data_IF_518718988208
#
_entry.id   IF_518718988208
#
_cell.length_a   1.000
_cell.length_b   1.000
_cell.length_c   1.000
_cell.angle_alpha   90.00
_cell.angle_beta   90.00
_cell.angle_gamma   90.00
#
_symmetry.space_group_name_H-M   'P 1'
#
loop_
_entity.id
_entity.type
_entity.pdbx_description
1 polymer ?
#
# COMPACT_ATOMS: atom_id res chain seq x y z
N UNK A 1 9.77 -14.26 -6.65
CA UNK A 1 10.44 -13.50 -7.40
C UNK A 1 11.47 -11.93 -6.76
N UNK A 2 10.54 -11.00 -6.16
CA UNK A 2 12.29 -10.39 -5.14
C UNK A 2 13.79 -10.82 -5.02
N UNK A 3 13.60 -12.24 -4.38
CA UNK A 3 15.35 -12.60 -4.54
C UNK A 3 15.61 -13.24 -5.61
N UNK A 4 14.91 -13.13 -6.73
CA UNK A 4 15.66 -13.59 -8.05
C UNK A 4 15.94 -11.97 -8.39
N UNK A 5 15.12 -10.72 -8.55
CA UNK A 5 16.00 -9.50 -8.22
C UNK A 5 16.69 -8.86 -7.75
N UNK A 6 16.80 -8.98 -5.90
CA UNK A 6 17.64 -9.10 -5.29
C UNK A 6 19.15 -9.67 -5.84
N UNK A 7 19.15 -11.13 -5.97
CA UNK A 7 20.24 -12.10 -7.01
C UNK A 7 20.77 -11.18 -8.61
N UNK A 8 19.95 -10.58 -8.95
CA UNK A 8 20.20 -9.96 -10.07
C UNK A 8 20.96 -8.78 -9.96
N UNK A 9 20.72 -8.00 -8.76
CA UNK A 9 21.05 -6.17 -8.61
C UNK A 9 22.58 -6.56 -7.66
N UNK A 10 22.42 -7.59 -6.94
CA UNK A 10 24.07 -8.00 -6.86
C UNK A 10 24.99 -8.38 -7.40
N UNK A 11 24.84 -9.47 -8.47
CA UNK A 11 25.68 -9.71 -9.36
C UNK A 11 26.06 -8.46 -10.06
N UNK A 12 25.43 -7.67 -10.92
CA UNK A 12 25.67 -6.58 -11.33
C UNK A 12 26.33 -5.71 -10.48
N UNK A 13 26.42 -5.19 -8.93
CA UNK A 13 27.19 -4.72 -8.29
C UNK A 13 28.53 -4.83 -8.50
N UNK A 14 28.78 -6.53 -8.28
CA UNK A 14 29.72 -7.30 -8.31
C UNK A 14 30.84 -7.19 -9.64
N UNK A 15 29.81 -7.17 -10.96
CA UNK A 15 30.20 -7.01 -12.34
C UNK A 15 30.95 -5.43 -12.25
N UNK A 16 30.82 -4.76 -11.72
CA UNK A 16 31.06 -3.20 -11.66
C UNK A 16 31.89 -3.07 -11.05
N UNK A 17 32.06 -3.23 -9.47
CA UNK A 17 32.91 -3.32 -8.30
C UNK A 17 34.35 -4.62 -8.70
N UNK A 18 33.79 -5.78 -8.88
CA UNK A 18 34.60 -6.70 -8.61
C UNK A 18 34.57 -7.34 -7.07
N UNK A 19 34.94 -8.07 -6.65
CA UNK A 19 35.07 -9.12 -5.59
C UNK A 19 36.51 -8.22 -4.47
N UNK A 20 37.00 -7.44 -5.19
CA UNK A 20 37.92 -6.36 -4.36
C UNK A 20 37.53 -5.54 -3.49
N UNK A 21 36.16 -4.90 -3.83
CA UNK A 21 35.93 -3.39 -3.11
C UNK A 21 34.23 -3.93 -2.99
N UNK A 22 34.13 -4.97 -1.82
CA UNK A 22 33.25 -4.75 -1.10
C UNK A 22 32.34 -3.86 -0.75
N UNK A 23 32.81 -2.65 -0.34
CA UNK A 23 32.31 -1.50 0.27
C UNK A 23 31.22 -0.58 -0.85
N UNK A 24 32.08 -0.49 -2.03
CA UNK A 24 31.14 0.19 -3.15
C UNK A 24 30.07 -1.19 -3.61
N UNK A 25 30.20 -2.05 -3.48
CA UNK A 25 29.12 -3.08 -3.63
C UNK A 25 28.31 -3.05 -2.93
N UNK A 26 28.29 -3.10 -1.42
CA UNK A 26 27.34 -3.08 -0.66
C UNK A 26 26.79 -1.67 -0.49
N UNK A 27 27.54 -1.04 -0.60
CA UNK A 27 26.69 0.56 -1.65
C UNK A 27 25.78 0.75 -2.46
N UNK A 28 26.56 0.36 -3.44
CA UNK A 28 25.62 0.32 -4.72
C UNK A 28 24.10 -0.35 -4.35
N UNK A 29 24.19 -1.99 -3.78
CA UNK A 29 23.04 -3.09 -3.38
C UNK A 29 22.18 -2.04 -2.05
N UNK A 30 22.91 -1.67 -1.26
CA UNK A 30 21.53 -0.99 -0.87
C UNK A 30 21.15 -0.18 -0.91
N UNK A 31 21.59 1.04 -2.07
CA UNK A 31 20.78 2.06 -2.62
C UNK A 31 19.85 1.64 -4.02
N UNK A 32 20.36 0.23 -4.34
CA UNK A 32 19.27 -0.05 -5.76
C UNK A 32 18.07 -0.57 -4.78
N UNK A 33 18.27 -1.52 -3.26
CA UNK A 33 17.17 -2.09 -2.90
C UNK A 33 16.65 -1.15 -2.34
N UNK A 34 17.21 0.02 -1.46
CA UNK A 34 16.26 1.03 -0.75
C UNK A 34 15.54 1.89 -1.40
N UNK A 35 15.35 2.01 -2.87
CA UNK A 35 15.16 2.68 -3.74
C UNK A 35 13.73 1.97 -4.22
N UNK A 36 13.67 0.46 -4.09
CA UNK A 36 12.87 -0.45 -4.74
C UNK A 36 12.38 -0.83 -3.72
N UNK A 37 12.33 -0.88 -2.30
CA UNK A 37 11.54 -1.22 -0.85
C UNK A 37 11.29 -0.06 -0.32
N UNK A 38 11.44 0.80 -0.53
CA UNK A 38 11.20 2.50 0.02
C UNK A 38 12.26 2.34 1.96
N UNK A 39 12.86 1.28 1.70
CA UNK A 39 13.44 1.34 3.17
C UNK A 39 15.18 1.53 3.53
N UNK A 40 15.17 1.82 4.44
CA UNK A 40 16.72 2.50 4.68
C UNK A 40 17.78 1.43 6.01
N UNK A 41 17.37 0.01 4.89
CA UNK A 41 18.06 -1.00 4.93
C UNK A 41 19.90 -0.56 4.44
N UNK A 42 21.15 -1.11 4.99
CA UNK A 42 22.68 -0.39 4.54
C UNK A 42 22.62 -1.72 4.69
N UNK A 43 23.02 -2.56 3.64
CA UNK A 43 23.60 -3.57 3.99
C UNK A 43 25.16 -3.40 4.41
N UNK A 44 25.69 -4.29 5.08
CA UNK A 44 27.40 -3.84 5.21
C UNK A 44 27.78 -4.99 3.56
N UNK A 45 29.21 -4.52 4.03
CA UNK A 45 30.32 -5.02 2.93
C UNK A 45 30.01 -7.08 3.66
N UNK A 46 30.21 -7.53 4.51
CA UNK A 46 30.17 -8.96 4.87
C UNK A 46 28.47 -9.56 4.42
N UNK A 47 28.13 -8.81 5.01
CA UNK A 47 26.32 -9.01 4.65
C UNK A 47 26.66 -9.60 2.79
N UNK A 48 26.92 -8.77 2.35
CA UNK A 48 27.05 -8.64 0.98
C UNK A 48 27.98 -9.33 0.31
N UNK A 49 29.22 -10.09 1.16
CA UNK A 49 29.80 -11.33 0.66
C UNK A 49 29.25 -12.85 1.21
N UNK A 50 28.36 -13.21 2.42
CA UNK A 50 27.45 -14.28 2.54
C UNK A 50 26.56 -14.26 1.68
N UNK A 51 25.81 -13.07 1.68
CA UNK A 51 24.62 -12.94 0.16
C UNK A 51 25.40 -13.83 -1.08
N UNK A 52 26.36 -13.21 -1.39
CA UNK A 52 27.34 -13.51 -2.66
C UNK A 52 27.41 -15.55 -2.69
N UNK A 53 28.32 -15.61 -1.65
CA UNK A 53 28.44 -16.80 -1.73
C UNK A 53 27.44 -18.02 -1.41
N UNK A 54 26.10 -17.56 -0.82
CA UNK A 54 24.96 -18.26 -0.95
C UNK A 54 24.15 -18.35 -2.25
N UNK A 55 24.44 -17.44 -3.16
CA UNK A 55 23.87 -16.63 -4.57
C UNK A 55 25.21 -18.06 -5.58
N UNK A 56 26.20 -17.75 -5.23
CA UNK A 56 27.29 -18.85 -5.92
C UNK A 56 27.06 -20.19 -6.29
N UNK A 57 26.51 -20.80 -4.46
CA UNK A 57 26.32 -21.91 -4.76
C UNK A 57 25.13 -22.68 -5.35
N UNK A 58 23.84 -21.69 -5.00
CA UNK A 58 22.63 -21.74 -5.37
C UNK A 58 22.79 -21.49 -7.69
N UNK A 59 23.48 -20.85 -7.69
CA UNK A 59 24.16 -20.33 -9.22
C UNK A 59 24.50 -22.02 -9.92
N UNK A 60 25.75 -21.98 -8.98
CA UNK A 60 26.29 -23.28 -9.74
C UNK A 60 25.14 -24.48 -9.83
N UNK A 61 24.93 -24.79 -8.74
CA UNK A 61 23.91 -25.72 -8.59
C UNK A 61 22.73 -25.50 -9.48
N UNK A 62 22.41 -24.89 -10.10
CA UNK A 62 21.27 -24.86 -11.18
C UNK A 62 21.73 -24.74 -12.26
N UNK A 63 22.60 -24.55 -12.54
CA UNK A 63 23.41 -24.24 -13.65
C UNK A 63 24.79 -25.18 -14.29
N UNK A 64 24.85 -26.25 -13.47
CA UNK A 64 26.01 -27.31 -13.34
C UNK A 64 26.14 -27.57 -15.06
N UNK A 65 25.58 -27.71 -15.53
CA UNK A 65 25.55 -27.89 -17.51
C UNK A 65 26.50 -27.09 -18.37
N UNK A 66 26.86 -25.46 -17.81
CA UNK A 66 27.02 -24.68 -18.44
C UNK A 66 27.88 -24.54 -18.30
N UNK A 67 28.75 -25.18 -17.26
CA UNK A 67 30.56 -24.43 -17.08
C UNK A 67 31.15 -25.43 -17.62
N UNK A 68 31.91 -24.92 -18.87
CA UNK A 68 32.95 -25.69 -19.40
C UNK A 68 34.27 -24.88 -18.14
N UNK A 69 35.31 -25.75 -18.30
CA UNK A 69 36.31 -25.69 -16.95
C UNK A 69 37.07 -24.49 -17.32
N UNK A 70 37.18 -23.67 -18.25
CA UNK A 70 37.80 -22.89 -18.67
C UNK A 70 37.54 -21.51 -17.96
N UNK A 71 36.40 -21.13 -17.55
CA UNK A 71 35.65 -20.07 -16.83
C UNK A 71 36.52 -20.33 -15.16
N UNK A 72 38.00 -20.01 -14.88
CA UNK A 72 38.35 -20.40 -13.95
C UNK A 72 38.84 -18.61 -13.03
N UNK A 73 39.03 -17.71 -14.08
CA UNK A 73 38.47 -16.05 -13.74
C UNK A 73 37.30 -15.72 -12.93
N UNK A 74 37.22 -15.39 -11.99
CA UNK A 74 35.89 -15.01 -11.06
C UNK A 74 35.28 -14.11 -11.43
N UNK A 75 36.06 -12.99 -12.27
CA UNK A 75 35.06 -12.22 -13.58
C UNK A 75 34.46 -12.70 -14.64
N UNK A 76 34.96 -13.59 -14.94
CA UNK A 76 34.04 -14.69 -15.97
C UNK A 76 32.81 -14.37 -15.22
N UNK A 77 33.25 -15.28 -14.75
CA UNK A 77 31.72 -16.21 -13.65
C UNK A 77 31.10 -15.10 -13.04
N UNK A 78 31.18 -13.96 -12.24
CA UNK A 78 30.08 -12.88 -12.01
C UNK A 78 28.98 -12.27 -13.66
N UNK A 79 30.03 -12.38 -14.44
CA UNK A 79 29.69 -11.86 -16.08
C UNK A 79 28.63 -12.99 -16.47
N UNK A 80 28.94 -13.87 -16.24
CA UNK A 80 28.28 -15.27 -17.01
C UNK A 80 26.65 -15.29 -15.83
N UNK A 81 26.79 -14.53 -14.58
CA UNK A 81 25.75 -15.37 -13.41
C UNK A 81 25.30 -13.66 -13.67
N UNK A 82 25.46 -12.69 -13.52
CA UNK A 82 24.65 -11.61 -14.08
C UNK A 82 23.74 -11.85 -15.52
N UNK A 83 24.65 -12.32 -16.58
CA UNK A 83 23.97 -12.30 -17.86
C UNK A 83 22.56 -13.20 -17.63
N UNK A 84 22.78 -14.50 -17.41
CA UNK A 84 21.66 -15.46 -16.34
C UNK A 84 20.91 -15.10 -16.13
N UNK A 85 20.81 -14.54 -15.13
CA UNK A 85 20.13 -13.71 -13.90
C UNK A 85 19.21 -12.63 -15.20
N UNK A 86 20.16 -11.84 -15.59
CA UNK A 86 19.18 -10.73 -15.91
C UNK A 86 17.78 -11.19 -17.11
N UNK A 87 18.41 -12.58 -17.71
CA UNK A 87 17.72 -13.09 -18.80
C UNK A 87 16.44 -13.62 -18.65
N UNK A 88 17.10 -14.57 -16.65
CA UNK A 88 15.98 -15.32 -16.12
C UNK A 88 14.58 -13.93 -15.82
N UNK A 89 14.89 -13.16 -15.53
CA UNK A 89 14.51 -12.05 -15.08
C UNK A 89 13.61 -11.11 -16.37
N UNK A 90 14.51 -11.07 -17.39
CA UNK A 90 13.51 -10.68 -18.50
C UNK A 90 12.68 -11.78 -18.61
N UNK A 91 12.38 -12.91 -19.11
CA UNK A 91 11.60 -13.67 -19.27
C UNK A 91 10.72 -14.27 -18.85
N UNK A 92 11.23 -13.82 -17.18
CA UNK A 92 9.63 -14.10 -16.43
C UNK A 92 9.13 -12.94 -16.64
N UNK A 93 9.32 -11.37 -16.96
CA UNK A 93 8.60 -10.16 -17.15
C UNK A 93 7.81 -9.97 -18.21
N UNK A 94 8.69 -10.70 -19.58
CA UNK A 94 8.04 -10.98 -20.72
C UNK A 94 6.37 -11.42 -20.63
N UNK A 95 6.68 -12.90 -19.78
CA UNK A 95 5.32 -13.56 -19.47
C UNK A 95 3.86 -13.31 -18.85
N UNK A 96 4.71 -12.42 -17.54
CA UNK A 96 3.99 -11.20 -16.66
C UNK A 96 2.87 -10.44 -17.86
N UNK A 97 3.82 -9.64 -18.38
CA UNK A 97 3.21 -8.54 -19.62
C UNK A 97 1.76 -9.60 -20.61
N UNK A 98 2.06 -10.37 -21.45
CA UNK A 98 1.59 -11.49 -21.96
C UNK A 98 0.13 -11.55 -21.07
N UNK A 99 0.36 -12.19 -20.27
CA UNK A 99 -0.71 -12.33 -19.01
C UNK A 99 -1.54 -11.40 -18.30
N UNK A 100 -0.80 -9.99 -19.10
CA UNK A 100 -1.86 -9.07 -18.23
C UNK A 100 -2.69 -8.25 -19.51
N UNK A 101 -2.08 -8.04 -20.73
CA UNK A 101 -2.36 -7.77 -22.10
C UNK A 101 -3.21 -8.75 -22.69
N UNK A 102 -3.55 -10.20 -22.12
CA UNK A 102 -4.72 -11.45 -22.54
C UNK A 102 -6.12 -10.73 -22.43
N UNK A 103 -6.05 -10.82 -21.06
CA UNK A 103 -7.53 -10.31 -20.61
C UNK A 103 -7.95 -8.51 -21.02
N UNK A 104 -7.13 -7.77 -21.71
CA UNK A 104 -7.24 -6.31 -21.83
C UNK A 104 -8.37 -6.62 -23.86
N UNK A 105 -7.49 -7.86 -24.67
CA UNK A 105 -7.99 -7.85 -25.50
C UNK A 105 -9.27 -8.51 -26.00
N UNK A 106 -9.62 -9.51 -25.09
CA UNK A 106 -10.95 -10.60 -24.87
C UNK A 106 -11.91 -9.48 -24.70
N UNK A 107 -12.03 -9.00 -23.80
CA UNK A 107 -13.22 -7.81 -23.14
C UNK A 107 -13.31 -6.31 -23.57
N UNK A 108 -12.77 -5.88 -24.14
CA UNK A 108 -12.59 -5.03 -24.81
C UNK A 108 -13.21 -4.50 -25.87
N UNK A 109 -13.63 -5.27 -27.28
CA UNK A 109 -14.44 -5.42 -28.46
C UNK A 109 -16.01 -5.90 -27.97
N UNK A 110 -16.25 -5.40 -26.63
CA UNK A 110 -17.32 -6.01 -26.23
C UNK A 110 -18.11 -5.00 -25.12
N UNK A 111 -17.69 -4.56 -24.25
CA UNK A 111 -17.72 -3.64 -23.69
C UNK A 111 -18.13 -2.28 -24.47
N UNK A 112 -16.96 -1.81 -25.53
CA UNK A 112 -17.31 -0.53 -26.11
C UNK A 112 -18.34 -0.98 -27.10
N UNK A 113 -18.68 -1.72 -27.60
CA UNK A 113 -20.12 -2.07 -28.58
C UNK A 113 -21.37 -1.83 -27.64
N UNK A 114 -21.20 -2.27 -26.17
CA UNK A 114 -22.18 -2.08 -25.50
C UNK A 114 -23.01 -0.90 -24.86
N UNK A 115 -21.87 0.19 -24.86
CA UNK A 115 -21.17 0.81 -24.10
C UNK A 115 -22.21 2.24 -25.49
N UNK A 116 -21.52 1.85 -27.13
CA UNK A 116 -21.94 2.85 -27.87
C UNK A 116 -23.43 2.39 -27.82
N UNK A 117 -23.95 1.12 -28.15
CA UNK A 117 -25.12 0.83 -28.18
C UNK A 117 -26.28 1.77 -27.06
N UNK A 118 -25.65 1.94 -25.76
CA UNK A 118 -26.53 2.51 -24.98
C UNK A 118 -26.33 3.90 -25.02
N UNK A 119 -25.53 4.71 -25.06
CA UNK A 119 -25.67 6.32 -25.43
C UNK A 119 -26.52 6.52 -26.85
N UNK A 120 -26.55 5.55 -28.60
CA UNK A 120 -27.38 5.67 -28.97
C UNK A 120 -28.99 5.64 -28.55
N UNK A 121 -29.46 4.90 -27.86
CA UNK A 121 -30.90 4.63 -27.13
C UNK A 121 -30.93 5.66 -26.06
N UNK A 122 -29.83 6.28 -25.12
CA UNK A 122 -30.57 7.27 -24.16
C UNK A 122 -30.68 8.54 -25.22
N UNK A 123 -29.99 8.95 -26.16
CA UNK A 123 -30.45 10.20 -27.21
C UNK A 123 -31.54 10.09 -28.08
N UNK A 124 -32.25 9.03 -28.16
CA UNK A 124 -33.48 9.40 -28.75
C UNK A 124 -35.05 9.21 -27.72
N UNK A 125 -34.30 9.15 -26.76
CA UNK A 125 -35.69 9.50 -25.83
C UNK A 125 -35.72 10.61 -24.71
N UNK A 126 -34.56 11.59 -24.95
CA UNK A 126 -34.89 12.91 -24.36
C UNK A 126 -35.28 13.91 -25.18
N UNK A 127 -35.90 14.54 -25.85
CA UNK A 127 -36.71 15.89 -25.39
C UNK A 127 -36.16 16.76 -24.63
N UNK A 128 -36.08 18.20 -25.21
CA UNK A 128 -36.35 18.97 -24.50
C UNK A 128 -36.14 19.62 -22.92
N UNK A 129 -35.22 20.34 -22.69
CA UNK A 129 -35.09 21.75 -21.93
C UNK A 129 -33.62 21.75 -21.60
N UNK A 130 -33.26 23.00 -22.07
CA UNK A 130 -32.25 24.18 -20.67
C UNK A 130 -31.42 23.83 -19.82
N UNK A 131 -30.71 22.63 -19.64
CA UNK A 131 -29.74 22.27 -18.64
C UNK A 131 -28.28 22.14 -19.30
N UNK A 132 -27.99 22.02 -20.54
CA UNK A 132 -26.21 21.66 -21.00
C UNK A 132 -25.13 22.82 -21.15
N UNK A 133 -26.04 23.61 -20.97
CA UNK A 133 -24.63 24.96 -20.95
C UNK A 133 -24.05 25.03 -19.65
N UNK A 134 -24.30 24.49 -18.72
CA UNK A 134 -23.89 23.93 -17.64
C UNK A 134 -22.32 23.17 -17.53
N UNK A 135 -22.64 21.98 -18.25
CA UNK A 135 -22.22 20.62 -18.54
C UNK A 135 -20.52 20.76 -19.59
N UNK A 136 -21.00 21.86 -20.33
CA UNK A 136 -19.95 21.86 -21.31
C UNK A 136 -19.08 23.17 -20.82
N UNK A 137 -19.49 23.47 -19.84
CA UNK A 137 -18.20 24.39 -19.17
C UNK A 137 -17.27 23.91 -18.08
N UNK A 138 -17.84 22.85 -17.64
CA UNK A 138 -16.96 21.82 -16.41
C UNK A 138 -15.97 21.00 -17.70
N UNK A 139 -16.36 20.87 -18.53
CA UNK A 139 -15.49 20.40 -19.58
C UNK A 139 -14.17 20.63 -19.83
N UNK A 140 -14.62 22.20 -19.99
CA UNK A 140 -13.13 22.84 -20.45
C UNK A 140 -12.32 23.29 -19.59
N UNK A 141 -12.71 23.56 -18.27
CA UNK A 141 -11.81 24.29 -16.93
C UNK A 141 -11.14 22.48 -16.89
N UNK A 142 -11.76 21.34 -17.05
CA UNK A 142 -11.11 20.05 -16.50
C UNK A 142 -10.25 19.66 -17.93
N UNK A 143 -10.32 19.84 -18.86
CA UNK A 143 -9.26 19.61 -19.93
C UNK A 143 -8.39 20.78 -19.74
N UNK A 144 -8.52 22.35 -19.41
CA UNK A 144 -7.76 23.13 -19.56
C UNK A 144 -6.62 22.19 -18.68
N UNK A 145 -7.16 22.22 -17.34
CA UNK A 145 -5.87 21.26 -16.11
C UNK A 145 -5.21 20.53 -17.25
N UNK A 146 -6.05 18.94 -17.54
CA UNK A 146 -5.52 18.20 -18.26
C UNK A 146 -3.95 18.21 -19.30
N UNK A 147 -4.09 19.87 -19.64
CA UNK A 147 -3.42 20.11 -20.70
C UNK A 147 -2.00 20.88 -20.23
N UNK A 148 -2.43 21.54 -18.89
CA UNK A 148 -1.57 21.81 -18.06
C UNK A 148 -0.58 20.61 -17.82
N UNK A 149 -0.83 19.91 -17.32
CA UNK A 149 -0.36 18.16 -16.77
C UNK A 149 0.30 17.72 -18.11
N UNK A 150 -0.56 17.57 -19.29
CA UNK A 150 0.52 17.08 -20.63
C UNK A 150 1.55 18.07 -21.17
N UNK A 151 1.17 19.69 -20.61
CA UNK A 151 2.60 20.24 -21.54
C UNK A 151 3.62 20.50 -20.31
N UNK A 152 3.77 19.54 -19.25
CA UNK A 152 4.62 19.85 -18.55
C UNK A 152 5.62 18.47 -19.13
N UNK A 153 7.09 18.81 -19.39
CA UNK A 153 8.32 17.91 -20.30
C UNK A 153 8.27 16.84 -19.13
N UNK A 154 8.21 16.34 -18.28
CA UNK A 154 8.33 15.43 -17.55
C UNK A 154 6.97 14.82 -16.91
N UNK A 155 6.35 14.00 -17.45
CA UNK A 155 4.72 13.85 -17.65
C UNK A 155 4.66 13.43 -16.27
N UNK A 156 5.04 13.32 -15.59
CA UNK A 156 4.85 12.61 -13.81
C UNK A 156 4.92 14.14 -12.99
N UNK A 157 3.61 14.39 -12.27
CA UNK A 157 3.58 15.73 -11.42
C UNK A 157 3.81 14.51 -9.71
N UNK A 158 4.33 13.20 -9.69
CA UNK A 158 3.89 12.46 -8.64
C UNK A 158 5.12 12.01 -8.60
N UNK A 159 5.91 11.99 -9.11
CA UNK A 159 7.27 11.18 -8.63
C UNK A 159 8.09 12.72 -7.59
N UNK A 160 7.63 12.08 -6.37
CA UNK A 160 8.74 13.09 -5.21
C UNK A 160 9.47 13.13 -5.22
N UNK A 161 10.24 14.22 -5.87
CA UNK A 161 11.63 14.43 -6.05
C UNK A 161 12.04 16.14 -5.40
N UNK A 162 11.40 16.84 -5.18
CA UNK A 162 11.86 18.60 -4.91
C UNK A 162 10.81 19.00 -3.40
N UNK A 163 11.00 19.50 -2.36
CA UNK A 163 10.90 19.87 -1.19
C UNK A 163 10.24 21.12 -1.49
N UNK A 164 10.22 22.14 -2.78
CA UNK A 164 10.09 23.20 -3.63
C UNK A 164 8.90 22.54 -4.70
N UNK A 165 8.28 21.79 -4.90
CA UNK A 165 7.20 21.06 -5.51
C UNK A 165 5.81 20.98 -4.47
N UNK A 166 6.00 20.66 -3.33
CA UNK A 166 5.01 20.44 -2.33
C UNK A 166 4.20 21.79 -2.36
N UNK A 167 4.27 22.68 -2.50
CA UNK A 167 2.99 23.77 -2.51
C UNK A 167 2.63 23.54 -3.45
N UNK A 168 2.71 23.29 -4.63
CA UNK A 168 2.17 23.47 -6.13
C UNK A 168 1.46 22.26 -6.07
N UNK A 169 1.88 20.87 -5.34
CA UNK A 169 0.84 19.70 -5.11
C UNK A 169 -0.28 19.83 -4.13
N UNK A 170 0.33 20.81 -2.69
CA UNK A 170 -0.88 20.72 -2.05
C UNK A 170 -2.12 21.74 -2.52
N UNK A 171 -1.85 22.32 -3.36
CA UNK A 171 -2.82 23.90 -4.37
C UNK A 171 -3.52 22.71 -5.18
N UNK A 172 -3.03 21.83 -5.82
CA UNK A 172 -3.56 21.37 -6.93
C UNK A 172 -4.32 20.41 -6.18
N UNK A 173 -3.94 19.24 -5.33
CA UNK A 173 -5.12 18.66 -3.99
C UNK A 173 -5.86 19.91 -4.02
N UNK A 174 -6.13 20.44 -3.18
CA UNK A 174 -6.89 21.42 -2.83
C UNK A 174 -7.89 21.72 -3.89
N UNK A 175 -7.59 22.11 -4.99
CA UNK A 175 -8.60 22.38 -6.11
C UNK A 175 -9.38 21.17 -6.64
N UNK A 176 -8.33 19.78 -6.59
CA UNK A 176 -9.05 18.32 -7.08
C UNK A 176 -10.11 18.22 -5.89
N UNK A 177 -9.74 18.25 -4.23
CA UNK A 177 -10.51 17.84 -3.50
C UNK A 177 -11.79 19.38 -3.32
N UNK A 178 -11.91 20.29 -3.73
CA UNK A 178 -12.94 21.51 -3.57
C UNK A 178 -13.80 21.25 -5.54
N UNK A 179 -13.03 21.28 -5.77
CA UNK A 179 -13.75 20.55 -7.46
C UNK A 179 -14.30 19.17 -7.16
N UNK A 180 -13.93 17.78 -6.42
CA UNK A 180 -14.61 16.56 -7.36
C UNK A 180 -15.07 15.87 -5.63
N UNK A 181 -14.77 16.77 -4.36
CA UNK A 181 -15.58 16.97 -3.23
C UNK A 181 -17.41 16.97 -3.60
N UNK A 182 -17.39 18.33 -4.51
CA UNK A 182 -18.70 18.86 -4.63
C UNK A 182 -19.81 17.53 -5.79
N UNK A 183 -19.03 16.61 -5.96
CA UNK A 183 -19.62 15.12 -7.01
C UNK A 183 -19.65 14.12 -6.03
N UNK A 184 -20.80 13.67 -5.72
CA UNK A 184 -20.86 12.52 -4.84
C UNK A 184 -19.83 11.17 -5.30
N UNK A 185 -19.62 10.87 -6.34
CA UNK A 185 -19.55 9.90 -7.45
C UNK A 185 -17.91 9.60 -7.33
N UNK A 186 -17.17 10.24 -6.97
CA UNK A 186 -15.76 10.33 -7.13
C UNK A 186 -14.63 10.50 -5.39
N UNK A 187 -15.73 10.46 -4.27
CA UNK A 187 -15.35 9.72 -3.16
C UNK A 187 -14.22 8.68 -2.50
N UNK A 188 -13.54 7.73 -3.62
CA UNK A 188 -13.01 6.35 -3.08
C UNK A 188 -12.28 6.75 -4.08
N UNK A 189 -10.93 7.05 -3.42
CA UNK A 189 -9.45 6.53 -3.42
C UNK A 189 -9.02 7.34 -4.39
N UNK A 190 -8.71 8.61 -4.10
CA UNK A 190 -7.17 9.35 -4.33
C UNK A 190 -6.58 9.10 -3.66
N UNK A 191 -5.97 8.53 -3.32
CA UNK A 191 -4.64 8.11 -2.11
C UNK A 191 -3.37 8.90 -2.85
N UNK A 192 -2.83 10.12 -2.86
CA UNK A 192 -1.62 10.46 -3.25
C UNK A 192 -0.66 9.49 -2.05
N UNK A 193 0.13 8.99 -2.88
CA UNK A 193 1.10 7.78 -1.64
C UNK A 193 1.96 8.86 -0.90
N UNK A 194 1.63 9.23 0.10
CA UNK A 194 2.07 9.68 1.04
C UNK A 194 2.26 8.89 2.07
N UNK A 195 3.30 8.22 2.49
CA UNK A 195 3.47 7.54 3.83
C UNK A 195 3.43 8.49 4.97
N UNK A 196 2.00 7.86 5.91
CA UNK A 196 1.15 8.66 6.89
C UNK A 196 2.41 8.64 7.70
N UNK A 197 3.78 8.42 7.83
CA UNK A 197 4.78 8.99 9.39
C UNK A 197 4.97 9.73 9.07
N UNK A 198 5.39 10.67 8.23
CA UNK A 198 6.07 11.79 7.52
C UNK A 198 4.49 13.32 7.27
N UNK A 199 3.50 12.83 7.58
CA UNK A 199 2.81 14.08 7.44
C UNK A 199 1.95 14.07 8.83
N UNK A 200 2.17 15.24 9.42
CA UNK A 200 1.84 15.65 10.68
C UNK A 200 0.45 15.87 10.77
N UNK A 201 -0.29 16.28 10.13
CA UNK A 201 -1.57 16.14 9.47
C UNK A 201 -3.00 14.60 10.07
N UNK A 202 -1.76 13.75 9.48
CA UNK A 202 -2.55 12.90 9.29
C UNK A 202 -2.18 11.92 10.88
N UNK A 203 -1.38 12.64 11.45
CA UNK A 203 -0.39 12.28 12.94
C UNK A 203 -1.44 12.63 13.64
N UNK A 204 -2.22 14.08 13.30
CA UNK A 204 -2.92 14.61 14.26
C UNK A 204 -4.42 14.13 14.21
N UNK A 205 -4.76 13.87 12.44
CA UNK A 205 -5.82 13.32 13.14
C UNK A 205 -6.13 12.01 13.59
N UNK A 206 -5.20 11.09 13.40
CA UNK A 206 -5.45 9.78 14.18
C UNK A 206 -5.42 10.02 15.80
N UNK A 207 -4.49 10.89 16.29
CA UNK A 207 -4.44 11.32 17.78
C UNK A 207 -6.05 12.08 17.91
N UNK A 208 -6.48 13.11 17.38
CA UNK A 208 -8.03 12.94 17.24
C UNK A 208 -9.04 12.24 17.45
N UNK A 209 -8.62 11.49 16.83
CA UNK A 209 -9.93 10.18 16.42
C UNK A 209 -9.90 9.72 17.64
N UNK A 210 -8.81 8.72 18.38
CA UNK A 210 -8.58 8.18 19.78
C UNK A 210 -8.97 8.98 20.25
N UNK A 211 -8.69 10.48 20.41
CA UNK A 211 -9.13 11.37 21.57
C UNK A 211 -10.82 11.13 21.52
N UNK A 212 -10.98 11.37 20.34
CA UNK A 212 -12.43 10.85 20.10
C UNK A 212 -13.36 9.69 20.71
N UNK A 213 -12.85 8.07 20.24
CA UNK A 213 -13.06 6.82 20.68
C UNK A 213 -12.98 6.97 22.24
N UNK A 214 -12.09 7.56 23.02
CA UNK A 214 -11.85 7.32 24.36
C UNK A 214 -12.84 7.98 24.69
N UNK A 215 -13.52 9.08 24.39
CA UNK A 215 -14.53 10.04 25.07
C UNK A 215 -15.60 9.14 25.09
N UNK A 216 -16.07 8.56 23.60
CA UNK A 216 -17.05 7.78 23.66
C UNK A 216 -17.05 6.42 24.13
N UNK A 217 -16.21 6.09 24.45
CA UNK A 217 -15.76 5.04 25.78
C UNK A 217 -16.32 5.04 26.99
N UNK A 218 -15.90 6.28 27.31
CA UNK A 218 -15.76 6.73 28.69
C UNK A 218 -17.41 7.31 29.22
N UNK A 219 -18.15 7.71 28.33
CA UNK A 219 -19.39 7.96 28.39
C UNK A 219 -20.39 6.67 28.10
N UNK A 220 -20.28 6.10 27.20
CA UNK A 220 -21.06 4.32 27.48
C UNK A 220 -20.96 3.68 28.86
N UNK A 221 -19.58 3.52 29.45
CA UNK A 221 -19.51 3.04 30.71
C UNK A 221 -19.87 3.65 31.74
N UNK A 222 -19.98 4.95 31.70
CA UNK A 222 -21.06 4.98 32.61
C UNK A 222 -22.47 5.13 32.49
N UNK A 223 -22.76 5.47 30.82
CA UNK A 223 -24.55 4.52 31.45
C UNK A 223 -24.74 3.56 31.67
N UNK A 224 -23.91 2.12 31.49
CA UNK A 224 -23.66 1.31 31.61
C UNK A 224 -24.02 0.93 33.61
N UNK A 225 -23.06 1.65 34.35
CA UNK A 225 -23.19 2.00 35.17
C UNK A 225 -24.07 2.45 36.24
N UNK A 226 -25.00 3.31 35.56
CA UNK A 226 -26.36 4.05 36.21
C UNK A 226 -27.43 3.28 35.44
N UNK A 227 -27.47 2.47 34.63
CA UNK A 227 -28.53 1.08 34.58
C UNK A 227 -28.44 -0.04 35.46
N UNK A 228 -26.95 -0.82 36.43
CA UNK A 228 -26.86 -1.05 37.72
C UNK A 228 -27.29 -1.22 39.01
N UNK A 229 -27.06 0.56 38.53
CA UNK A 229 -27.59 1.04 39.93
C UNK A 229 -28.92 0.90 40.17
N UNK A 230 -29.63 1.35 38.96
CA UNK A 230 -31.01 1.15 39.12
C UNK A 230 -31.78 0.45 39.19
N UNK A 231 -30.71 -1.10 39.15
CA UNK A 231 -31.77 -2.57 38.80
C UNK A 231 -31.32 -3.25 40.77
N UNK A 232 -30.67 -2.45 41.24
CA UNK A 232 -29.79 -3.05 42.69
C UNK A 232 -30.77 -2.24 43.44
N UNK A 233 -31.14 -1.44 43.54
CA UNK A 233 -32.61 -0.17 44.42
C UNK A 233 -33.58 -0.88 44.21
N UNK A 234 -33.84 -1.16 42.81
CA UNK A 234 -35.28 -2.13 42.59
C UNK A 234 -35.61 -3.22 43.43
N UNK A 235 -34.66 -4.56 43.53
CA UNK A 235 -34.73 -5.64 44.19
C UNK A 235 -34.49 -5.20 45.95
N UNK A 236 -33.57 -4.38 46.37
CA UNK A 236 -33.65 -3.78 47.58
C UNK A 236 -34.93 -3.73 48.67
N UNK A 237 -36.07 -2.73 47.55
CA UNK A 237 -37.21 -2.62 48.15
C UNK A 237 -38.00 -3.61 48.15
N UNK A 238 -38.53 -4.89 46.88
CA UNK A 238 -39.02 -5.63 47.04
C UNK A 238 -38.95 -6.74 48.40
N UNK A 239 -37.88 -6.77 48.87
CA UNK A 239 -37.36 -7.87 50.16
C UNK A 239 -37.52 -7.44 51.42
N UNK A 240 -38.40 -6.30 51.52
CA UNK A 240 -38.70 -5.64 53.23
C UNK A 240 -40.46 -5.89 53.48
N UNK A 241 -40.68 -6.55 52.50
CA UNK A 241 -42.51 -6.86 52.45
C UNK A 241 -42.87 -8.46 52.48
N UNK A 242 -41.86 -8.85 52.58
CA UNK A 242 -41.54 -10.24 53.01
C UNK A 242 -41.84 -10.89 54.82
N UNK A 243 -42.94 -10.78 55.08
CA UNK A 243 -43.35 -11.44 56.54
C UNK A 243 -42.58 -12.42 57.01
N UNK A 244 -41.99 -13.17 56.33
CA UNK A 244 -41.37 -14.70 56.64
C UNK A 244 -40.01 -14.81 56.70
N UNK A 245 -38.92 -13.67 56.02
CA UNK A 245 -37.98 -13.68 55.95
C UNK A 245 -37.55 -14.13 57.57
N UNK A 246 -37.36 -15.19 58.23
CA UNK A 246 -36.09 -15.57 59.23
C UNK A 246 -34.74 -15.71 59.54
N UNK A 247 -34.12 -15.22 59.92
CA UNK A 247 -32.46 -14.21 59.74
C UNK A 247 -31.75 -15.11 60.51
N UNK A 248 -31.76 -16.75 60.41
CA UNK A 248 -30.84 -18.04 60.47
C UNK A 248 -29.95 -18.71 59.96
N UNK A 249 -28.85 -18.48 59.50
CA UNK A 249 -28.18 -19.43 58.31
C UNK A 249 -26.83 -19.49 58.54
N UNK A 250 -26.31 -20.27 60.04
CA UNK A 250 -24.87 -19.99 60.18
C UNK A 250 -24.60 -21.25 58.86
N UNK A 251 -23.72 -21.27 58.08
CA UNK A 251 -23.06 -22.80 57.50
C UNK A 251 -21.59 -23.05 58.26
N UNK A 252 -21.73 -24.19 58.90
CA UNK A 252 -20.61 -24.95 59.18
C UNK A 252 -19.39 -24.85 58.69
N UNK A 253 -18.07 -25.23 58.60
CA UNK A 253 -17.36 -25.66 57.60
C UNK A 253 -16.94 -27.06 58.59
N UNK A 254 -17.02 -27.60 57.53
CA UNK A 254 -16.19 -29.20 57.78
C UNK A 254 -15.12 -29.01 56.98
N UNK A 255 -13.82 -29.13 57.64
CA UNK A 255 -12.70 -29.48 56.83
C UNK A 255 -12.01 -31.10 57.18
N UNK A 256 -11.96 -30.98 56.07
CA UNK A 256 -11.35 -33.11 55.67
C UNK A 256 -9.68 -32.70 55.37
N UNK A 257 -9.00 -33.15 56.41
CA UNK A 257 -7.77 -33.36 56.07
C UNK A 257 -7.22 -34.97 55.13
N UNK A 258 -6.29 -34.58 54.38
CA UNK A 258 -5.57 -35.56 53.97
C UNK A 258 -4.17 -35.12 53.55
#
# INVERSE_FOLDING_TARGET
MEKVEEDMVLAYSLRRHGLENWEMVAAEFSNSISDRRQCILQFSSMECQVKYESLKERFKSLYQTDFTEEEDDDSGFIKLMADKLTKTYRDYWTEQVKLIDTPLQEKSPNIFKQEAEERIKLNEEKSDDKSNEKMENINQEFIKILDVVRSHKHYCLFESRLPSQYSVALELRDIIVKEMGKKSLFCSEIVCGLLATSNPMLAKQKIEKRAYDARNKAQEGESSVRKSARVRNKLACEFKNDPDYDCKGQQRRTTKKK
#
